data_IF_294048174538
#
_entry.id   IF_294048174538
#
_cell.length_a   1.000
_cell.length_b   1.000
_cell.length_c   1.000
_cell.angle_alpha   90.00
_cell.angle_beta   90.00
_cell.angle_gamma   90.00
#
_symmetry.space_group_name_H-M   'P 1'
#
loop_
_entity.id
_entity.type
_entity.pdbx_description
1 polymer ?
#
# COMPACT_ATOMS: atom_id res chain seq x y z
N UNK A 1 -9.97 -31.90 -10.80
CA UNK A 1 -10.54 -30.78 -10.73
C UNK A 1 -9.12 -29.83 -10.27
N UNK A 2 -8.49 -30.10 -9.50
CA UNK A 2 -7.36 -28.88 -9.41
C UNK A 2 -6.14 -28.97 -10.09
N UNK A 3 -5.69 -29.62 -11.05
CA UNK A 3 -4.61 -29.60 -12.23
C UNK A 3 -5.29 -28.47 -13.21
N UNK A 4 -6.29 -28.29 -13.27
CA UNK A 4 -6.94 -26.97 -14.16
C UNK A 4 -6.34 -25.60 -13.94
N UNK A 5 -6.50 -25.53 -12.55
CA UNK A 5 -6.37 -24.27 -12.09
C UNK A 5 -4.90 -24.15 -11.56
N UNK A 6 -3.99 -25.27 -11.30
CA UNK A 6 -2.63 -25.11 -11.27
C UNK A 6 -2.03 -23.94 -11.34
N UNK A 7 -1.99 -23.62 -12.78
CA UNK A 7 -1.08 -22.42 -13.54
C UNK A 7 -1.51 -21.15 -13.06
N UNK A 8 -2.64 -21.09 -12.48
CA UNK A 8 -3.37 -19.97 -12.35
C UNK A 8 -2.97 -20.35 -10.70
N UNK A 9 -2.91 -20.93 -9.77
CA UNK A 9 -2.24 -20.59 -8.13
C UNK A 9 -0.89 -20.25 -8.02
N UNK A 10 -0.27 -21.50 -8.98
CA UNK A 10 0.99 -20.63 -9.07
C UNK A 10 1.77 -19.46 -9.63
N UNK A 11 0.78 -18.80 -10.65
CA UNK A 11 1.14 -17.17 -10.63
C UNK A 11 0.85 -16.66 -9.55
N UNK A 12 -0.42 -16.78 -9.15
CA UNK A 12 -0.67 -16.08 -7.90
C UNK A 12 0.41 -15.95 -7.03
N UNK A 13 0.93 -17.59 -6.86
CA UNK A 13 2.13 -17.60 -5.55
C UNK A 13 3.08 -16.40 -5.97
N UNK A 14 3.82 -16.79 -7.19
CA UNK A 14 4.96 -15.81 -7.73
C UNK A 14 4.67 -15.00 -7.62
N UNK A 15 3.73 -13.98 -8.25
CA UNK A 15 3.06 -12.79 -7.76
C UNK A 15 3.06 -12.11 -6.27
N UNK A 16 2.75 -13.22 -4.96
CA UNK A 16 2.97 -12.96 -3.87
C UNK A 16 4.78 -12.71 -3.60
N UNK A 17 5.18 -13.38 -3.98
CA UNK A 17 7.29 -13.32 -3.51
C UNK A 17 7.43 -12.11 -3.96
N UNK A 18 7.03 -11.20 -5.65
CA UNK A 18 7.49 -9.98 -5.75
C UNK A 18 6.51 -9.25 -4.72
N UNK A 19 5.49 -9.23 -4.55
CA UNK A 19 4.84 -8.38 -3.58
C UNK A 19 5.80 -8.00 -2.40
N UNK A 20 6.15 -9.22 -1.77
CA UNK A 20 6.55 -9.63 -0.10
C UNK A 20 7.75 -8.47 -0.30
N UNK A 21 8.58 -9.15 -1.62
CA UNK A 21 10.07 -8.94 -1.70
C UNK A 21 9.89 -7.02 -1.93
N UNK A 22 9.10 -6.53 -3.00
CA UNK A 22 9.31 -5.24 -3.03
C UNK A 22 8.67 -4.61 -1.85
N UNK A 23 7.68 -4.94 -1.12
CA UNK A 23 7.25 -4.04 -0.02
C UNK A 23 7.90 -4.19 1.07
N UNK A 24 9.36 -5.67 1.27
CA UNK A 24 10.24 -5.28 2.22
C UNK A 24 11.60 -4.32 1.62
N UNK A 25 11.53 -4.02 0.63
CA UNK A 25 12.87 -3.14 -0.22
C UNK A 25 11.87 -2.02 0.05
N UNK A 26 10.99 -1.69 -0.41
CA UNK A 26 10.50 -0.34 0.27
C UNK A 26 10.04 0.70 1.23
N UNK A 27 9.90 -0.64 2.27
CA UNK A 27 9.70 -0.45 3.55
C UNK A 27 11.14 0.04 4.23
N UNK A 28 12.26 -0.75 4.08
CA UNK A 28 13.53 -0.52 4.08
C UNK A 28 14.15 0.86 3.28
N UNK A 29 13.83 1.62 2.37
CA UNK A 29 14.20 2.58 1.70
C UNK A 29 13.28 3.81 2.43
N UNK A 30 11.73 3.42 2.77
CA UNK A 30 11.45 4.33 3.49
C UNK A 30 12.00 4.83 4.86
N UNK A 31 12.21 3.97 5.67
CA UNK A 31 13.24 3.90 6.79
C UNK A 31 14.33 4.30 7.18
N UNK A 32 14.95 4.24 5.97
CA UNK A 32 16.49 5.07 6.03
C UNK A 32 16.60 6.53 5.37
N UNK A 33 15.07 7.05 5.31
CA UNK A 33 14.73 8.38 5.17
C UNK A 33 14.55 8.96 6.26
N UNK A 34 14.07 8.83 6.84
CA UNK A 34 13.39 9.00 8.12
C UNK A 34 13.75 8.71 9.41
N UNK A 35 14.94 9.62 9.78
CA UNK A 35 15.17 9.78 10.95
C UNK A 35 14.62 8.77 12.56
N UNK A 36 13.23 9.41 12.57
CA UNK A 36 12.42 9.54 13.88
C UNK A 36 11.18 8.54 13.29
N UNK A 37 11.37 6.99 12.45
CA UNK A 37 10.38 6.46 11.58
C UNK A 37 9.78 5.65 13.17
N UNK A 38 10.56 5.22 14.12
CA UNK A 38 10.16 4.39 15.19
C UNK A 38 8.83 5.28 15.99
N UNK A 39 9.06 6.81 16.09
CA UNK A 39 8.59 7.67 16.67
C UNK A 39 7.23 7.55 15.87
N UNK A 40 7.18 8.09 14.66
CA UNK A 40 6.21 8.29 13.53
C UNK A 40 4.90 7.07 13.18
N UNK A 41 5.84 6.11 13.33
CA UNK A 41 4.97 4.57 13.00
C UNK A 41 5.48 3.45 13.87
N UNK A 42 4.41 3.29 14.62
CA UNK A 42 4.77 1.86 15.70
C UNK A 42 4.82 0.49 14.85
N UNK A 43 5.11 -0.59 15.40
CA UNK A 43 5.18 -1.63 15.38
C UNK A 43 3.92 -2.14 14.45
N UNK A 44 3.02 -2.08 15.11
CA UNK A 44 1.48 -2.43 14.90
C UNK A 44 0.79 -1.73 13.24
N UNK A 45 1.47 -0.21 13.36
CA UNK A 45 0.88 0.65 12.42
C UNK A 45 1.52 -0.20 11.07
N UNK A 46 2.85 -0.60 11.09
CA UNK A 46 3.83 -1.00 9.96
C UNK A 46 3.53 -2.47 10.24
N UNK A 47 3.12 -3.19 10.86
CA UNK A 47 2.34 -4.40 10.59
C UNK A 47 1.24 -4.43 9.89
N UNK A 48 0.32 -3.45 9.60
CA UNK A 48 -0.81 -3.56 9.06
C UNK A 48 -0.82 -3.06 7.86
N UNK A 49 0.28 -1.66 7.55
CA UNK A 49 0.72 -1.30 6.25
C UNK A 49 1.14 -2.83 5.36
N UNK A 50 1.67 -3.12 5.99
CA UNK A 50 1.85 -4.75 5.17
C UNK A 50 1.17 -5.85 4.59
N UNK A 51 0.30 -5.77 5.92
CA UNK A 51 -1.07 -6.64 5.55
C UNK A 51 -1.78 -5.78 4.38
N UNK A 52 -1.76 -4.84 4.05
CA UNK A 52 -2.65 -3.96 3.51
C UNK A 52 -2.04 -3.57 2.04
N UNK A 53 -0.30 -3.84 1.96
CA UNK A 53 -0.34 -3.97 0.64
C UNK A 53 -0.20 -5.47 0.24
N UNK A 54 -0.19 -6.44 0.88
CA UNK A 54 -0.16 -7.74 0.49
C UNK A 54 -1.59 -8.44 0.14
N UNK A 55 -2.91 -7.77 0.86
CA UNK A 55 -4.04 -8.27 0.87
C UNK A 55 -4.21 -7.32 -0.95
N UNK A 56 -4.39 -5.78 -0.90
CA UNK A 56 -4.17 -5.25 -2.43
C UNK A 56 -3.68 -5.70 -3.21
N UNK A 57 -2.51 -5.82 -3.25
CA UNK A 57 -1.59 -6.67 -4.23
C UNK A 57 -2.42 -7.33 -4.58
N UNK A 58 -2.81 -8.63 -3.60
CA UNK A 58 -3.36 -10.14 -4.60
C UNK A 58 -3.86 -9.50 -5.43
N UNK A 59 -5.06 -8.71 -4.60
CA UNK A 59 -6.36 -8.31 -5.54
C UNK A 59 -6.53 -8.21 -7.27
N UNK A 60 -5.60 -7.04 -6.61
CA UNK A 60 -4.32 -6.93 -8.47
C UNK A 60 -4.18 -7.50 -8.95
N UNK A 61 -3.29 -8.34 -8.47
CA UNK A 61 -2.79 -9.34 -9.42
C UNK A 61 -3.40 -10.49 -9.83
N UNK A 62 -4.83 -10.83 -8.98
CA UNK A 62 -5.96 -11.62 -9.45
C UNK A 62 -6.80 -11.42 -10.44
N UNK A 63 -6.90 -9.75 -10.73
CA UNK A 63 -7.43 -9.30 -11.89
C UNK A 63 -6.66 -8.82 -12.97
N UNK A 64 -5.57 -8.37 -12.73
CA UNK A 64 -4.56 -9.11 -13.70
C UNK A 64 -4.77 -10.30 -14.64
N UNK A 65 -4.51 -11.20 -13.73
CA UNK A 65 -4.23 -12.83 -14.10
C UNK A 65 -6.12 -12.87 -15.14
N UNK A 66 -6.90 -12.58 -14.32
CA UNK A 66 -8.40 -12.31 -15.37
C UNK A 66 -8.56 -11.63 -16.78
N UNK A 67 -7.40 -10.34 -17.04
CA UNK A 67 -6.78 -9.95 -18.13
C UNK A 67 -6.20 -10.77 -18.91
N UNK A 68 -5.72 -11.86 -18.37
CA UNK A 68 -4.73 -13.24 -19.36
C UNK A 68 -3.60 -12.85 -19.44
N UNK A 69 -2.72 -11.84 -18.24
CA UNK A 69 -1.75 -11.35 -18.01
C UNK A 69 -1.51 -11.20 -16.75
N UNK A 70 0.32 -11.48 -16.75
CA UNK A 70 0.36 -11.25 -15.10
C UNK A 70 0.92 -9.84 -15.11
N UNK A 71 0.39 -8.87 -13.75
CA UNK A 71 1.25 -7.84 -13.27
C UNK A 71 2.35 -7.78 -13.51
N UNK A 72 2.57 -6.39 -14.40
CA UNK A 72 3.85 -5.47 -14.56
C UNK A 72 4.51 -5.26 -13.48
N UNK A 73 6.14 -5.08 -13.31
CA UNK A 73 6.69 -4.67 -12.64
C UNK A 73 5.96 -2.93 -11.98
N UNK A 74 5.72 -2.13 -13.05
CA UNK A 74 5.32 -0.84 -12.55
C UNK A 74 3.49 -1.01 -11.87
N UNK A 75 3.03 -1.84 -12.49
CA UNK A 75 1.48 -2.21 -11.86
C UNK A 75 1.94 -2.19 -10.63
N UNK A 76 2.92 -3.37 -10.18
CA UNK A 76 3.28 -3.75 -8.93
C UNK A 76 3.47 -2.49 -7.86
N UNK A 77 4.49 -1.84 -8.19
CA UNK A 77 5.36 -0.46 -7.52
C UNK A 77 3.88 0.27 -6.91
N UNK A 78 3.39 0.83 -8.41
CA UNK A 78 2.01 1.79 -8.29
C UNK A 78 0.51 0.96 -7.33
N UNK A 79 0.88 -0.26 -7.35
CA UNK A 79 -0.09 -0.41 -6.50
C UNK A 79 0.31 -0.58 -5.18
N UNK A 80 1.34 -1.02 -4.74
CA UNK A 80 2.48 -1.26 -3.43
C UNK A 80 2.48 0.13 -2.58
N UNK A 81 2.83 1.22 -3.73
CA UNK A 81 3.30 2.23 -3.07
C UNK A 81 1.29 2.80 -2.33
N UNK A 82 0.65 3.10 -3.35
CA UNK A 82 -0.94 3.04 -2.63
C UNK A 82 -1.57 2.63 -1.28
N UNK A 83 -1.25 1.37 -1.83
CA UNK A 83 -1.66 0.44 -0.64
C UNK A 83 -0.80 1.04 0.49
N UNK A 84 0.40 0.83 0.46
CA UNK A 84 1.12 1.81 2.04
C UNK A 84 0.85 2.82 2.49
N UNK A 85 0.09 3.65 1.66
CA UNK A 85 -0.58 4.91 2.13
C UNK A 85 -2.19 4.74 2.56
N UNK A 86 -2.45 3.93 2.68
CA UNK A 86 -4.26 3.36 3.15
C UNK A 86 -4.35 3.58 4.16
N UNK A 87 -3.56 2.74 4.89
CA UNK A 87 -3.89 2.75 6.52
C UNK A 87 -3.18 4.01 7.46
N UNK A 88 -2.42 4.91 6.68
CA UNK A 88 -2.12 6.03 7.28
C UNK A 88 -2.84 7.16 7.19
N UNK A 89 -3.70 7.06 5.69
CA UNK A 89 -4.66 7.77 5.56
C UNK A 89 -5.87 8.19 6.30
N UNK A 90 -5.98 6.01 6.62
CA UNK A 90 -7.46 5.93 7.57
C UNK A 90 -7.11 6.36 9.00
N UNK A 91 -5.83 6.39 9.55
CA UNK A 91 -5.33 6.58 10.75
C UNK A 91 -5.27 8.63 10.97
N UNK A 92 -5.36 9.05 10.40
CA UNK A 92 -4.98 10.38 9.69
C UNK A 92 -6.54 10.97 9.87
N UNK A 93 -7.15 10.33 9.24
CA UNK A 93 -8.68 10.73 9.39
C UNK A 93 -9.26 11.01 10.81
N UNK A 94 -8.55 9.38 11.18
CA UNK A 94 -9.52 9.34 12.33
C UNK A 94 -9.19 9.62 14.07
N UNK A 95 -7.66 9.86 13.59
CA UNK A 95 -7.17 10.83 14.95
C UNK A 95 -6.91 12.39 14.82
N UNK A 96 -7.22 13.06 13.68
CA UNK A 96 -7.04 14.33 13.63
C UNK A 96 -8.29 14.69 13.54
N UNK A 97 -9.08 15.39 14.56
CA UNK A 97 -10.25 16.34 14.26
C UNK A 97 -10.46 17.65 13.42
N UNK A 98 -10.00 17.06 12.07
CA UNK A 98 -10.21 17.87 10.95
C UNK A 98 -11.78 18.54 10.94
N UNK A 99 -11.91 19.42 10.89
CA UNK A 99 -12.75 20.27 10.41
C UNK A 99 -13.67 20.17 8.58
N UNK A 100 -14.80 20.08 8.83
CA UNK A 100 -15.63 19.32 7.82
C UNK A 100 -14.62 20.41 6.39
N UNK A 101 -14.50 21.47 6.25
CA UNK A 101 -13.67 22.41 5.55
C UNK A 101 -12.42 21.99 5.11
N UNK A 102 -11.91 21.76 6.21
CA UNK A 102 -10.26 21.04 6.21
C UNK A 102 -9.94 19.68 5.50
N UNK A 103 -11.02 18.91 5.74
CA UNK A 103 -10.97 17.54 5.07
C UNK A 103 -11.12 18.07 3.70
N UNK A 104 -12.46 18.76 3.33
CA UNK A 104 -13.30 18.82 1.84
C UNK A 104 -11.59 19.62 1.13
N UNK A 105 -11.19 20.43 1.51
CA UNK A 105 -9.49 21.25 1.63
C UNK A 105 -8.60 20.13 1.08
N UNK A 106 -8.78 19.15 2.20
CA UNK A 106 -7.78 18.17 1.39
C UNK A 106 -7.68 17.53 0.55
N UNK A 107 -9.39 16.69 0.19
CA UNK A 107 -9.61 15.55 -0.40
C UNK A 107 -9.15 16.31 -2.31
N UNK A 108 -9.88 17.97 -2.34
CA UNK A 108 -9.76 18.91 -3.35
C UNK A 108 -8.76 19.38 -3.91
N UNK A 109 -7.75 19.59 -3.15
CA UNK A 109 -6.83 20.14 -3.32
C UNK A 109 -5.01 19.56 -2.62
N UNK A 110 -5.04 17.98 -2.54
CA UNK A 110 -3.87 17.52 -2.07
C UNK A 110 -2.77 18.00 -2.22
N UNK A 111 -2.39 18.46 -3.27
CA UNK A 111 -0.72 18.71 -3.80
C UNK A 111 -0.37 20.45 -3.11
N UNK A 112 -1.42 20.95 -2.61
CA UNK A 112 -1.42 22.05 -2.24
C UNK A 112 -1.68 22.32 -1.14
N UNK A 113 -1.53 21.19 -0.18
CA UNK A 113 -1.81 21.56 1.09
C UNK A 113 -0.11 21.57 1.99
N UNK A 114 -0.20 22.65 2.72
CA UNK A 114 1.32 22.90 3.29
C UNK A 114 0.54 22.88 4.95
N UNK A 115 1.25 21.18 5.62
CA UNK A 115 1.23 21.63 6.88
C UNK A 115 1.36 22.91 8.30
N UNK A 116 0.56 23.27 8.67
CA UNK A 116 0.74 24.06 9.57
C UNK A 116 1.20 23.16 10.89
N UNK A 117 3.03 23.30 11.16
CA UNK A 117 3.64 23.22 11.64
C UNK A 117 3.52 23.81 13.18
N UNK A 118 2.77 23.32 14.25
CA UNK A 118 2.53 24.50 15.60
C UNK A 118 4.03 23.92 15.83
#
# INVERSE_FOLDING_TARGET
MFLRYFPFYLKLYLDFKRVRKYSQELLISVKSKFQNWEELVDSANEKRMMDYIVVQTMWASGFCLLRGDRMKDNELKSIVNISALAPLYDDFFDKVELSSEKIHFLVNTPFHYKAETD
#
